data_IF_344911469239
#
_entry.id   IF_344911469239
#
_cell.length_a   1.000
_cell.length_b   1.000
_cell.length_c   1.000
_cell.angle_alpha   90.00
_cell.angle_beta   90.00
_cell.angle_gamma   90.00
#
_symmetry.space_group_name_H-M   'P 1'
#
loop_
_entity.id
_entity.type
_entity.pdbx_description
1 polymer ?
#
# COMPACT_ATOMS: atom_id res chain seq x y z
N UNK A 1 -13.94 1.21 32.37
CA UNK A 1 -14.33 -0.30 31.87
C UNK A 1 -13.09 -0.42 30.61
N UNK A 2 -12.45 -1.49 30.86
CA UNK A 2 -11.62 -1.91 30.07
C UNK A 2 -11.95 -2.14 28.42
N UNK A 3 -11.27 -1.98 28.02
CA UNK A 3 -11.57 -2.10 26.40
C UNK A 3 -10.74 -3.62 25.58
N UNK A 4 -11.49 -4.63 25.14
CA UNK A 4 -11.06 -6.08 24.94
C UNK A 4 -10.16 -5.51 23.86
N UNK A 5 -8.77 -6.09 23.60
CA UNK A 5 -7.60 -6.21 22.96
C UNK A 5 -8.23 -7.04 21.42
N UNK A 6 -8.89 -7.03 20.32
CA UNK A 6 -9.27 -7.57 19.24
C UNK A 6 -8.37 -8.00 17.92
N UNK A 7 -8.70 -8.98 17.49
CA UNK A 7 -8.17 -9.10 16.19
C UNK A 7 -8.33 -7.88 15.27
N UNK A 8 -7.53 -7.71 14.25
CA UNK A 8 -7.29 -6.39 13.45
C UNK A 8 -7.08 -4.82 13.88
N UNK A 9 -7.82 -4.37 13.82
CA UNK A 9 -7.30 -2.58 13.59
C UNK A 9 -7.39 -1.94 14.86
N UNK A 10 -6.65 -1.86 15.74
CA UNK A 10 -6.51 -0.88 17.43
C UNK A 10 -6.52 0.30 17.40
N UNK A 11 -6.43 1.15 17.84
CA UNK A 11 -6.52 2.98 17.89
C UNK A 11 -5.49 3.02 19.53
N UNK A 12 -3.96 2.90 19.18
CA UNK A 12 -3.55 3.58 20.32
C UNK A 12 -3.91 5.04 20.48
N UNK A 13 -4.14 5.71 21.37
CA UNK A 13 -4.33 6.56 22.22
C UNK A 13 -3.09 7.09 22.79
N UNK A 14 -2.48 8.31 22.47
CA UNK A 14 -1.75 8.79 23.62
C UNK A 14 -1.12 10.26 23.90
N UNK A 15 -0.63 10.46 25.12
CA UNK A 15 -0.61 12.18 25.53
C UNK A 15 0.56 11.89 26.73
N UNK A 16 1.27 12.67 26.21
CA UNK A 16 2.64 12.98 27.38
C UNK A 16 2.74 14.12 28.00
N UNK A 17 3.20 14.72 29.08
CA UNK A 17 3.19 15.67 30.18
C UNK A 17 4.42 15.87 29.98
N UNK A 18 5.09 17.28 30.17
CA UNK A 18 6.37 18.21 30.47
C UNK A 18 6.91 17.83 32.19
N UNK A 19 6.10 17.57 32.86
CA UNK A 19 6.69 17.09 33.97
C UNK A 19 5.69 16.02 34.75
N UNK A 20 5.66 15.38 35.52
CA UNK A 20 5.57 14.27 36.36
C UNK A 20 4.68 15.06 37.02
N UNK A 21 3.32 13.93 37.13
CA UNK A 21 1.77 14.55 38.21
C UNK A 21 2.38 14.65 39.43
N UNK A 22 2.12 15.57 39.40
CA UNK A 22 1.96 16.36 41.19
C UNK A 22 1.05 15.13 42.08
N UNK A 23 1.85 14.42 42.62
CA UNK A 23 1.10 13.43 43.76
C UNK A 23 0.50 14.25 45.03
N UNK A 24 0.93 15.34 45.07
CA UNK A 24 0.40 16.05 46.50
C UNK A 24 -1.11 16.28 46.41
N UNK A 25 -1.99 16.52 44.68
CA UNK A 25 -2.86 16.73 44.49
C UNK A 25 -3.69 15.38 44.59
N UNK A 26 -4.89 15.24 45.09
CA UNK A 26 -5.74 14.22 45.18
C UNK A 26 -6.06 13.47 43.46
N UNK A 27 -5.79 12.55 42.80
CA UNK A 27 -5.67 11.78 41.44
C UNK A 27 -4.47 12.29 40.73
N UNK A 28 -3.59 13.55 41.40
CA UNK A 28 -2.14 13.96 40.54
C UNK A 28 -2.44 14.45 39.72
N UNK A 29 -2.64 15.98 39.81
CA UNK A 29 -3.06 16.74 38.26
C UNK A 29 -2.13 16.55 37.23
N UNK A 30 -2.99 15.83 36.38
CA UNK A 30 -2.39 15.49 34.83
C UNK A 30 -2.65 17.35 34.01
N UNK A 31 -2.22 17.97 33.57
CA UNK A 31 -2.55 19.49 33.53
C UNK A 31 -2.54 19.11 31.36
N UNK A 32 -3.58 19.81 30.78
CA UNK A 32 -4.00 19.42 29.34
C UNK A 32 -2.43 19.32 28.44
N UNK A 33 -2.59 18.31 27.41
CA UNK A 33 -1.01 17.95 26.64
C UNK A 33 -0.92 19.10 25.25
N UNK A 34 -1.42 19.59 25.57
CA UNK A 34 -1.67 20.35 24.19
C UNK A 34 -1.11 19.52 22.93
N UNK A 35 -0.33 20.13 21.97
CA UNK A 35 -0.03 19.06 20.74
C UNK A 35 0.83 17.89 20.82
N UNK A 36 1.25 17.66 22.42
CA UNK A 36 1.59 16.59 22.77
C UNK A 36 0.51 14.97 23.10
N UNK A 37 -0.29 15.11 22.12
CA UNK A 37 -1.34 14.08 22.14
C UNK A 37 -1.62 13.58 20.35
N UNK A 38 -2.02 12.51 20.13
CA UNK A 38 -2.49 11.96 19.51
C UNK A 38 -2.85 10.17 19.20
N UNK A 39 -3.41 9.93 17.97
CA UNK A 39 -3.53 8.61 18.01
C UNK A 39 -2.83 7.96 16.91
N UNK A 40 -2.85 6.32 16.90
CA UNK A 40 -2.04 5.66 15.82
C UNK A 40 -3.20 4.83 15.34
N UNK A 41 -3.73 4.18 14.50
CA UNK A 41 -4.20 2.92 14.33
C UNK A 41 -2.80 1.75 13.76
N UNK A 42 -2.62 0.74 14.85
CA UNK A 42 -2.06 -0.24 14.55
C UNK A 42 -2.44 -1.76 14.82
N UNK A 43 -2.13 -3.19 14.31
CA UNK A 43 -2.73 -3.82 14.98
C UNK A 43 -1.69 -4.65 15.93
N UNK A 44 -2.35 -4.41 16.85
CA UNK A 44 -1.53 -5.18 18.35
C UNK A 44 -1.76 -6.71 18.57
N UNK A 45 -3.20 -7.39 17.60
CA UNK A 45 -2.84 -8.44 17.82
C UNK A 45 -2.59 -9.26 16.07
N UNK A 46 -1.53 -8.65 15.53
CA UNK A 46 -0.96 -9.40 14.51
C UNK A 46 -0.24 -10.37 14.62
N UNK A 47 -0.12 -11.54 14.10
CA UNK A 47 0.90 -12.68 13.85
C UNK A 47 1.63 -12.19 12.95
N UNK A 48 3.25 -11.75 13.06
CA UNK A 48 3.67 -11.14 12.37
C UNK A 48 3.83 -12.39 11.00
N UNK A 49 3.46 -11.45 9.89
CA UNK A 49 3.77 -12.44 8.40
C UNK A 49 5.62 -11.98 8.85
N UNK A 50 6.04 -13.47 8.59
CA UNK A 50 7.64 -13.78 8.71
C UNK A 50 7.78 -12.57 7.72
N UNK A 51 9.24 -11.43 8.07
CA UNK A 51 9.54 -10.87 6.71
C UNK A 51 9.96 -11.74 5.84
N UNK A 52 10.24 -11.19 4.81
CA UNK A 52 10.85 -11.74 3.59
C UNK A 52 12.09 -12.64 4.18
N UNK A 53 12.17 -13.94 4.10
CA UNK A 53 13.28 -14.68 4.85
C UNK A 53 14.28 -14.03 3.77
N UNK A 54 16.00 -13.79 4.76
CA UNK A 54 16.85 -13.89 3.83
C UNK A 54 17.52 -14.46 2.72
N UNK A 55 16.05 -15.34 2.26
CA UNK A 55 16.21 -16.35 1.16
C UNK A 55 15.12 -15.61 0.09
N UNK A 56 14.87 -14.22 0.10
CA UNK A 56 14.47 -13.94 -1.14
C UNK A 56 15.29 -12.84 -1.30
N UNK A 57 16.80 -12.80 -0.89
CA UNK A 57 17.46 -12.12 -1.17
C UNK A 57 18.48 -12.75 -2.95
N UNK A 58 17.72 -13.85 -3.13
CA UNK A 58 18.13 -14.25 -4.04
C UNK A 58 17.06 -14.95 -5.43
N UNK A 59 15.94 -14.24 -5.48
CA UNK A 59 15.00 -14.03 -6.34
C UNK A 59 15.37 -13.19 -7.20
N UNK A 60 15.15 -13.15 -8.32
CA UNK A 60 14.72 -12.76 -9.17
C UNK A 60 13.14 -11.49 -9.05
N UNK A 61 13.73 -10.49 -9.21
CA UNK A 61 12.42 -9.53 -9.34
C UNK A 61 12.49 -8.76 -10.74
N UNK A 62 11.62 -7.73 -10.51
CA UNK A 62 11.00 -7.33 -12.02
C UNK A 62 9.95 -6.04 -11.16
N UNK A 63 10.29 -4.54 -11.55
CA UNK A 63 9.43 -3.37 -11.30
C UNK A 63 8.79 -2.91 -12.42
N UNK A 64 7.60 -2.72 -11.99
CA UNK A 64 5.98 -2.19 -12.35
C UNK A 64 6.23 -0.64 -11.81
N UNK A 65 6.73 -0.01 -12.65
CA UNK A 65 6.32 1.97 -12.36
C UNK A 65 6.05 2.40 -13.29
N UNK A 66 5.27 3.53 -12.87
CA UNK A 66 4.82 4.62 -13.88
C UNK A 66 5.85 5.95 -13.09
N UNK A 67 6.55 5.47 -14.91
CA UNK A 67 8.06 6.92 -14.52
C UNK A 67 7.11 7.92 -15.22
N UNK A 68 7.91 9.05 -15.14
CA UNK A 68 7.43 10.67 -15.05
C UNK A 68 5.96 10.86 -15.22
N UNK A 69 4.91 10.05 -14.50
CA UNK A 69 3.40 10.27 -14.67
C UNK A 69 3.18 11.89 -14.33
N UNK A 70 2.64 12.42 -15.40
CA UNK A 70 2.15 13.90 -14.18
C UNK A 70 0.73 13.71 -14.13
N UNK A 71 0.38 13.21 -13.06
CA UNK A 71 -0.98 13.46 -11.91
C UNK A 71 -1.86 14.46 -12.33
N UNK A 72 -3.08 14.47 -13.00
CA UNK A 72 -4.02 16.05 -13.28
C UNK A 72 -3.99 16.34 -12.40
N UNK A 73 -4.95 17.96 -12.62
CA UNK A 73 -5.21 18.49 -11.52
C UNK A 73 -6.85 18.08 -10.93
N UNK A 74 -6.85 16.80 -10.95
CA UNK A 74 -8.31 16.87 -10.72
C UNK A 74 -8.73 15.81 -9.68
N UNK A 75 -9.98 15.75 -9.04
CA UNK A 75 -9.67 15.58 -7.46
C UNK A 75 -9.21 14.15 -7.07
N UNK A 76 -9.85 13.20 -8.27
CA UNK A 76 -9.49 12.00 -8.07
C UNK A 76 -9.09 11.42 -9.75
N UNK A 77 -7.79 10.36 -9.50
CA UNK A 77 -7.50 10.21 -10.72
C UNK A 77 -7.28 8.76 -10.74
N UNK A 78 -7.81 7.92 -11.86
CA UNK A 78 -7.34 6.30 -11.73
C UNK A 78 -6.62 6.38 -13.11
N UNK A 79 -5.37 6.10 -13.15
CA UNK A 79 -4.25 5.89 -14.20
C UNK A 79 -3.74 4.41 -14.28
N UNK A 80 -3.99 3.75 -15.62
CA UNK A 80 -4.05 2.60 -15.82
C UNK A 80 -3.24 2.40 -16.95
N UNK A 81 -2.04 1.32 -17.13
CA UNK A 81 -0.89 0.93 -17.77
C UNK A 81 -0.67 -0.60 -18.30
N UNK A 82 -0.45 -1.35 -18.85
CA UNK A 82 -0.58 -2.50 -19.31
C UNK A 82 1.37 -2.63 -18.92
N UNK A 83 1.55 -3.78 -19.14
CA UNK A 83 2.99 -4.01 -18.59
C UNK A 83 3.10 -5.66 -19.06
N UNK A 84 4.45 -5.43 -20.34
CA UNK A 84 4.57 -7.24 -20.68
C UNK A 84 5.57 -7.81 -19.10
N UNK A 85 5.71 -8.81 -19.00
CA UNK A 85 6.34 -9.26 -18.14
C UNK A 85 7.68 -9.37 -18.55
N UNK A 86 8.95 -9.58 -18.42
CA UNK A 86 9.99 -9.30 -18.65
C UNK A 86 10.82 -10.86 -19.75
N UNK A 87 11.16 -10.77 -20.77
CA UNK A 87 11.69 -11.72 -21.43
C UNK A 87 12.26 -13.14 -20.26
N UNK A 88 13.43 -12.49 -19.68
CA UNK A 88 14.26 -13.88 -18.70
C UNK A 88 12.91 -14.15 -18.05
N UNK A 89 11.84 -13.84 -17.58
CA UNK A 89 10.34 -14.41 -16.43
C UNK A 89 9.59 -15.10 -17.62
N UNK A 90 9.29 -15.49 -18.86
CA UNK A 90 8.56 -16.03 -19.57
C UNK A 90 8.32 -17.60 -19.21
N UNK A 91 8.92 -17.82 -18.32
CA UNK A 91 8.91 -19.25 -18.20
C UNK A 91 7.63 -19.44 -16.84
N UNK A 92 6.35 -20.39 -16.48
CA UNK A 92 5.84 -19.94 -15.97
C UNK A 92 6.10 -20.25 -14.04
N UNK A 93 6.13 -19.02 -13.27
CA UNK A 93 6.95 -18.47 -12.28
C UNK A 93 5.72 -18.77 -10.97
N UNK A 94 5.91 -18.30 -9.92
CA UNK A 94 4.96 -18.22 -8.82
C UNK A 94 5.60 -16.93 -8.21
N UNK A 95 4.83 -16.00 -8.24
CA UNK A 95 5.10 -14.79 -7.65
C UNK A 95 4.85 -15.15 -6.07
N UNK A 96 5.79 -15.08 -5.52
CA UNK A 96 6.30 -15.25 -3.36
C UNK A 96 6.25 -14.22 -3.03
N UNK A 97 6.56 -12.66 -3.45
CA UNK A 97 6.49 -11.59 -2.37
C UNK A 97 6.11 -10.52 -3.62
N UNK A 98 5.75 -9.28 -2.96
CA UNK A 98 5.96 -7.95 -3.45
C UNK A 98 6.15 -7.37 -2.81
N UNK A 99 6.35 -5.92 -3.19
CA UNK A 99 6.74 -4.47 -2.55
C UNK A 99 6.27 -3.72 -3.31
N UNK A 100 6.18 -2.58 -2.78
CA UNK A 100 5.71 -1.22 -2.96
C UNK A 100 6.54 -0.27 -3.09
N UNK A 101 6.42 0.61 -4.34
CA UNK A 101 7.09 1.55 -4.68
C UNK A 101 6.82 2.33 -5.10
N UNK A 102 6.86 3.87 -3.97
CA UNK A 102 6.49 4.93 -4.15
C UNK A 102 7.66 5.95 -3.41
N UNK A 103 7.93 7.07 -4.78
CA UNK A 103 7.79 7.83 -4.22
C UNK A 103 8.40 8.35 -3.10
N UNK A 104 8.75 9.45 -2.20
CA UNK A 104 8.70 10.03 -0.99
C UNK A 104 7.99 11.04 -1.44
N UNK A 105 8.17 11.96 -1.86
CA UNK A 105 7.08 12.96 -2.77
C UNK A 105 5.88 12.85 -2.26
N UNK A 106 5.47 11.44 -3.19
CA UNK A 106 4.58 11.03 -3.75
C UNK A 106 3.64 10.22 -3.11
N UNK A 107 3.94 10.12 -1.30
CA UNK A 107 3.34 9.07 -0.52
C UNK A 107 1.98 9.82 0.11
N UNK A 108 1.59 10.95 -0.28
CA UNK A 108 -0.12 11.25 -0.01
C UNK A 108 -0.56 11.59 -0.76
N UNK A 109 0.02 11.34 -2.09
CA UNK A 109 -1.25 11.24 -3.21
C UNK A 109 -1.54 9.69 -3.81
N UNK A 110 -1.08 9.06 -3.73
CA UNK A 110 -0.95 7.42 -3.76
C UNK A 110 -1.61 7.06 -2.91
N UNK A 111 -3.31 6.50 -3.15
CA UNK A 111 -4.08 5.72 -2.52
C UNK A 111 -4.27 4.64 -2.30
N UNK A 112 -3.72 3.81 -3.80
CA UNK A 112 -4.12 2.34 -3.80
C UNK A 112 -3.36 2.23 -5.33
N UNK A 113 -2.63 1.10 -5.28
CA UNK A 113 -2.19 0.32 -6.84
C UNK A 113 -2.59 -0.84 -6.40
N UNK A 114 -2.98 -1.76 -7.78
CA UNK A 114 -3.65 -2.45 -8.19
C UNK A 114 -2.96 -3.07 -9.48
N UNK A 115 -2.66 -4.51 -9.27
CA UNK A 115 -1.82 -5.08 -10.30
C UNK A 115 -3.06 -6.35 -10.67
N UNK A 116 -3.31 -6.43 -11.83
CA UNK A 116 -4.05 -7.27 -12.79
C UNK A 116 -3.53 -8.10 -13.42
N UNK A 117 -3.95 -9.65 -13.85
CA UNK A 117 -3.51 -10.31 -15.11
C UNK A 117 -3.84 -10.39 -15.97
N UNK A 118 -3.72 -9.94 -17.18
CA UNK A 118 -4.40 -10.48 -18.49
C UNK A 118 -4.52 -12.07 -18.88
N UNK A 119 -5.75 -12.04 -19.71
CA UNK A 119 -5.88 -13.51 -20.00
C UNK A 119 -4.86 -13.73 -21.01
N UNK A 120 -4.04 -14.96 -20.65
CA UNK A 120 -3.27 -15.56 -21.80
C UNK A 120 -3.54 -15.46 -23.26
N UNK A 121 -4.45 -15.21 -23.54
CA UNK A 121 -5.22 -15.34 -24.93
C UNK A 121 -5.45 -13.65 -25.85
N UNK A 122 -5.03 -12.30 -24.33
CA UNK A 122 -5.11 -11.19 -24.90
C UNK A 122 -4.26 -10.73 -25.79
N UNK A 123 -4.81 -9.93 -26.62
CA UNK A 123 -3.26 -9.60 -28.08
C UNK A 123 -3.42 -8.11 -27.63
N UNK A 124 -2.56 -7.66 -27.30
CA UNK A 124 -1.73 -5.95 -27.34
C UNK A 124 -1.25 -5.76 -28.65
N UNK A 125 -0.81 -4.50 -28.99
CA UNK A 125 0.09 -4.01 -29.85
C UNK A 125 1.28 -3.68 -29.24
N UNK A 126 2.21 -4.49 -29.44
CA UNK A 126 3.03 -4.38 -28.66
C UNK A 126 3.84 -3.06 -28.58
N UNK A 127 4.11 -2.56 -29.77
CA UNK A 127 4.43 -0.92 -29.91
C UNK A 127 3.50 0.06 -29.28
N UNK A 128 2.73 -0.16 -28.55
CA UNK A 128 1.75 0.31 -28.60
C UNK A 128 0.54 0.03 -27.34
N UNK A 129 1.33 -0.29 -26.03
CA UNK A 129 0.11 -1.09 -25.06
C UNK A 129 -0.63 0.04 -24.43
N UNK A 130 -1.61 -0.06 -24.11
CA UNK A 130 -2.53 0.62 -23.47
C UNK A 130 -1.91 1.41 -22.26
N UNK A 131 -1.93 2.42 -21.82
CA UNK A 131 -1.64 3.46 -21.15
C UNK A 131 -2.64 4.73 -21.05
N UNK A 132 -2.88 4.82 -19.61
CA UNK A 132 -4.32 5.77 -19.80
C UNK A 132 -5.15 5.89 -18.35
N UNK A 133 -5.96 7.50 -18.90
CA UNK A 133 -6.83 7.31 -17.79
C UNK A 133 -8.15 5.84 -17.74
N UNK A 134 -7.56 4.73 -16.73
CA UNK A 134 -8.52 4.00 -16.76
C UNK A 134 -10.38 3.61 -17.14
N UNK A 135 -10.71 4.89 -17.05
CA UNK A 135 -12.35 5.23 -17.48
C UNK A 135 -12.45 5.19 -19.01
N UNK A 136 -11.26 5.52 -19.49
CA UNK A 136 -11.36 6.05 -20.96
C UNK A 136 -10.81 4.80 -21.47
N UNK A 137 -9.74 4.09 -20.97
CA UNK A 137 -9.46 2.87 -22.03
C UNK A 137 -10.18 1.51 -21.31
N UNK A 138 -11.05 1.55 -20.38
CA UNK A 138 -11.22 0.33 -20.40
C UNK A 138 -11.99 -1.13 -20.68
N UNK A 139 -12.49 -0.24 -21.62
CA UNK A 139 -12.74 -1.61 -23.20
C UNK A 139 -11.26 -2.29 -23.76
N UNK A 140 -10.31 -1.90 -23.70
CA UNK A 140 -9.28 -2.25 -24.03
C UNK A 140 -8.71 -2.96 -22.75
N UNK A 141 -8.84 -3.21 -21.04
CA UNK A 141 -8.30 -3.83 -20.17
C UNK A 141 -9.27 -4.90 -19.73
N UNK A 142 -10.55 -5.28 -20.67
CA UNK A 142 -10.95 -6.05 -20.41
C UNK A 142 -10.86 -7.76 -20.03
N UNK A 143 -9.68 -7.96 -20.90
CA UNK A 143 -9.15 -8.75 -21.09
C UNK A 143 -8.20 -9.22 -19.54
N UNK A 144 -8.23 -7.77 -19.16
CA UNK A 144 -7.39 -8.09 -17.72
C UNK A 144 -7.75 -7.87 -16.25
N UNK A 145 -9.13 -7.96 -16.80
CA UNK A 145 -10.29 -7.06 -15.36
C UNK A 145 -10.31 -8.14 -14.21
N UNK A 146 -10.46 -9.46 -14.82
CA UNK A 146 -10.81 -10.63 -14.17
C UNK A 146 -10.09 -11.32 -12.87
N UNK A 147 -8.69 -11.04 -12.98
CA UNK A 147 -7.55 -11.66 -12.05
C UNK A 147 -7.06 -10.81 -11.14
N UNK A 148 -6.80 -10.49 -9.87
CA UNK A 148 -6.13 -9.43 -9.31
C UNK A 148 -4.97 -10.24 -8.87
N UNK A 149 -3.88 -9.97 -9.25
CA UNK A 149 -2.72 -10.50 -8.40
C UNK A 149 -1.79 -10.13 -7.24
N UNK A 150 -2.20 -8.60 -7.34
CA UNK A 150 -1.53 -8.30 -6.17
C UNK A 150 -2.55 -6.41 -5.73
N UNK A 151 -2.38 -6.22 -4.71
CA UNK A 151 -3.05 -4.84 -4.79
C UNK A 151 -2.40 -4.49 -2.87
N UNK A 152 -2.16 -3.13 -3.47
CA UNK A 152 -2.05 -2.44 -2.40
C UNK A 152 -2.93 -1.43 -1.74
N UNK A 153 -3.13 -0.63 -0.32
CA UNK A 153 -3.48 0.83 0.22
C UNK A 153 -2.94 1.05 0.75
N UNK A 154 -2.87 2.62 1.53
CA UNK A 154 -2.54 2.87 2.62
C UNK A 154 -2.52 2.38 3.59
N UNK A 155 -1.14 1.87 4.20
CA UNK A 155 -0.51 1.63 5.56
C UNK A 155 -0.58 0.09 5.48
N UNK A 156 -0.43 -0.75 4.11
CA UNK A 156 -0.36 -1.98 3.59
C UNK A 156 1.34 -2.30 3.49
N UNK A 157 1.99 -1.70 3.95
CA UNK A 157 3.67 -2.21 3.50
C UNK A 157 4.14 -2.92 4.48
N UNK A 158 3.03 -3.87 5.05
CA UNK A 158 3.95 -4.83 6.52
C UNK A 158 3.48 -6.36 6.18
#
# INVERSE_FOLDING_TARGET
MDVPIKSGTNILIFAYGLEDPDMSTPNGMIYYHDNRRGSRIIPLRSYGNPSPDEKFAELDYFDFQLKDYIVPSTDTTYHCKIYKIPEHMKQRRHAVAHKTIIDSANVDIVHHLLMYECNPTAKFDDNNLPDGNCDEIYRLLQECSANIATGWAVGGDR
#
